data_IF_436695666312
#
_entry.id   IF_436695666312
#
_cell.length_a   1.000
_cell.length_b   1.000
_cell.length_c   1.000
_cell.angle_alpha   90.00
_cell.angle_beta   90.00
_cell.angle_gamma   90.00
#
_symmetry.space_group_name_H-M   'P 1'
#
loop_
_entity.id
_entity.type
_entity.pdbx_description
1 polymer ?
#
# COMPACT_ATOMS: atom_id res chain seq x y z
N UNK A 1 14.85 10.39 7.65
CA UNK A 1 16.32 10.23 7.51
C UNK A 1 16.68 11.77 7.95
N UNK A 2 17.63 12.13 8.42
CA UNK A 2 18.46 13.58 8.54
C UNK A 2 19.89 13.25 8.45
N UNK A 3 19.93 13.75 7.15
CA UNK A 3 19.71 15.31 6.19
C UNK A 3 18.58 13.85 5.46
N UNK A 4 17.72 14.81 4.78
CA UNK A 4 16.57 14.19 3.74
C UNK A 4 17.40 13.51 2.87
N UNK A 5 17.23 12.63 1.85
CA UNK A 5 17.80 12.19 0.39
C UNK A 5 17.89 12.98 -0.30
N UNK A 6 18.21 13.16 -1.59
CA UNK A 6 18.42 13.94 -2.53
C UNK A 6 17.01 13.47 -3.46
N UNK A 7 16.00 14.53 -4.10
CA UNK A 7 14.73 14.13 -4.93
C UNK A 7 15.52 13.21 -5.81
N UNK A 8 16.29 12.91 -6.75
CA UNK A 8 16.71 12.07 -7.58
C UNK A 8 17.42 10.74 -7.06
N UNK A 9 17.34 10.17 -5.76
CA UNK A 9 18.28 9.20 -5.46
C UNK A 9 17.12 7.99 -5.98
N UNK A 10 17.89 6.87 -6.26
CA UNK A 10 17.49 5.89 -6.50
C UNK A 10 17.62 4.58 -6.20
N UNK A 11 16.89 3.19 -6.35
CA UNK A 11 16.94 2.15 -5.75
C UNK A 11 15.59 2.14 -4.73
N UNK A 12 15.71 0.90 -4.34
CA UNK A 12 14.60 0.55 -2.80
C UNK A 12 14.67 1.40 -1.62
N UNK A 13 13.68 2.45 -1.52
CA UNK A 13 14.13 3.23 -0.50
C UNK A 13 12.87 3.78 -0.07
N UNK A 14 12.56 2.15 0.66
CA UNK A 14 10.88 2.00 1.19
C UNK A 14 10.79 1.06 2.69
N UNK A 15 9.94 1.40 3.33
CA UNK A 15 9.75 0.21 4.45
C UNK A 15 8.14 0.04 4.32
N UNK A 16 7.57 -0.93 5.06
CA UNK A 16 6.36 -0.86 5.96
C UNK A 16 5.73 -0.40 6.65
N UNK A 17 4.85 0.69 6.41
CA UNK A 17 4.31 0.82 8.33
C UNK A 17 3.26 0.05 8.68
N UNK A 18 2.88 -0.75 10.26
CA UNK A 18 2.02 -1.91 10.12
C UNK A 18 0.81 -1.21 10.88
N UNK A 19 -0.07 -1.08 10.80
CA UNK A 19 -0.83 -0.97 12.40
C UNK A 19 -1.88 -2.29 12.16
N UNK A 20 -1.55 -2.70 13.11
CA UNK A 20 -2.19 -4.08 13.55
C UNK A 20 -3.88 -3.74 14.44
N UNK A 21 -4.88 -4.55 13.90
CA UNK A 21 -6.24 -4.18 14.09
C UNK A 21 -7.27 -5.80 14.76
N UNK A 22 -7.95 -5.90 15.66
CA UNK A 22 -8.60 -7.41 15.95
C UNK A 22 -9.48 -7.46 15.02
N UNK A 23 -9.46 -9.02 14.29
CA UNK A 23 -10.36 -9.00 13.24
C UNK A 23 -11.70 -8.85 13.52
N UNK A 24 -12.05 -9.15 14.89
CA UNK A 24 -13.92 -9.76 15.01
C UNK A 24 -14.13 -8.62 15.69
N UNK A 25 -13.58 -7.54 15.49
CA UNK A 25 -14.17 -6.23 16.25
C UNK A 25 -14.38 -5.05 15.35
N UNK A 26 -15.88 -4.82 14.78
CA UNK A 26 -15.81 -3.79 14.17
C UNK A 26 -15.45 -2.45 14.14
N UNK A 27 -14.33 -2.13 13.09
CA UNK A 27 -13.84 -0.69 13.55
C UNK A 27 -14.28 0.11 12.87
N UNK A 28 -14.49 1.24 13.42
CA UNK A 28 -15.09 2.17 12.34
C UNK A 28 -13.66 3.31 11.75
N UNK A 29 -14.25 3.66 10.68
CA UNK A 29 -13.26 4.37 9.30
C UNK A 29 -12.28 5.53 10.39
N UNK A 30 -12.55 6.44 11.02
CA UNK A 30 -11.75 7.25 11.39
C UNK A 30 -10.59 6.70 12.49
N UNK A 31 -11.11 5.23 13.36
CA UNK A 31 -10.26 5.07 14.04
C UNK A 31 -9.06 4.17 13.54
N UNK A 32 -9.48 3.32 11.47
CA UNK A 32 -8.63 2.69 11.60
C UNK A 32 -7.43 3.89 10.89
N UNK A 33 -7.77 5.07 9.98
CA UNK A 33 -7.16 5.71 9.56
C UNK A 33 -6.17 6.51 10.95
N UNK A 34 -7.11 6.34 11.70
CA UNK A 34 -5.61 7.00 13.29
C UNK A 34 -4.57 5.87 12.89
N UNK A 35 -5.23 4.72 13.32
CA UNK A 35 -3.78 3.57 13.38
C UNK A 35 -3.18 3.29 12.32
N UNK A 36 -3.35 3.94 11.11
CA UNK A 36 -2.74 4.11 10.06
C UNK A 36 -1.99 4.96 9.69
N UNK A 37 -2.39 6.39 10.09
CA UNK A 37 -1.33 7.78 10.77
C UNK A 37 -0.33 7.38 11.56
N UNK A 38 -0.49 6.60 12.69
CA UNK A 38 -0.04 6.59 14.11
C UNK A 38 1.21 5.56 13.32
N UNK A 39 0.65 4.59 13.14
CA UNK A 39 1.83 3.82 12.24
C UNK A 39 3.14 4.22 11.37
N UNK A 40 2.35 4.88 10.27
CA UNK A 40 3.27 5.76 9.20
C UNK A 40 4.14 6.93 9.92
N UNK A 41 3.93 7.50 11.42
CA UNK A 41 4.60 8.61 11.75
C UNK A 41 5.42 8.03 12.99
N UNK A 42 5.54 6.61 13.43
CA UNK A 42 6.25 5.93 13.92
C UNK A 42 7.41 5.39 13.18
N UNK A 43 7.76 5.48 11.85
CA UNK A 43 8.76 5.28 11.11
C UNK A 43 9.41 6.68 10.83
N UNK A 44 9.94 7.35 12.08
CA UNK A 44 10.70 8.64 12.44
C UNK A 44 11.84 8.26 11.87
N UNK A 45 12.88 9.82 12.18
CA UNK A 45 14.10 9.74 12.04
C UNK A 45 15.22 9.03 12.87
N UNK A 46 14.71 8.39 13.99
CA UNK A 46 14.97 7.14 14.62
C UNK A 46 14.95 5.93 14.41
N UNK A 47 13.80 5.60 13.89
CA UNK A 47 13.61 4.64 13.58
C UNK A 47 14.22 3.85 12.35
N UNK A 48 14.59 4.61 11.39
CA UNK A 48 15.11 4.94 10.40
C UNK A 48 16.65 4.02 10.49
N UNK A 49 17.24 4.85 11.06
CA UNK A 49 18.22 4.71 11.68
C UNK A 49 18.58 3.01 12.62
N UNK A 50 17.63 2.61 12.61
CA UNK A 50 17.65 1.15 13.17
C UNK A 50 17.06 0.11 12.34
N UNK A 51 16.28 0.94 10.90
CA UNK A 51 16.25 0.29 10.20
C UNK A 51 17.66 0.24 8.73
N UNK A 52 18.76 0.78 9.20
CA UNK A 52 20.08 0.74 8.57
C UNK A 52 20.65 -0.28 9.15
N UNK A 53 20.49 -0.74 10.51
CA UNK A 53 21.18 -2.19 11.00
C UNK A 53 20.28 -3.21 10.02
N UNK A 54 21.42 -3.73 9.08
CA UNK A 54 20.76 -4.75 7.90
C UNK A 54 20.07 -6.30 8.78
N UNK A 55 21.00 -6.25 10.31
CA UNK A 55 20.08 -7.58 11.11
C UNK A 55 19.42 -7.45 11.34
N UNK A 56 19.05 -6.11 12.10
CA UNK A 56 17.34 -6.12 13.15
C UNK A 56 16.69 -5.91 12.23
N UNK A 57 16.49 -5.47 10.76
CA UNK A 57 15.42 -5.04 9.78
C UNK A 57 15.48 -6.33 9.05
N UNK A 58 16.23 -7.39 8.99
CA UNK A 58 15.95 -8.49 8.46
C UNK A 58 15.38 -9.68 9.26
N UNK A 59 15.57 -9.46 10.91
CA UNK A 59 14.75 -10.33 11.67
C UNK A 59 13.68 -9.78 11.93
N UNK A 60 12.86 -8.17 12.06
CA UNK A 60 11.81 -7.61 11.82
C UNK A 60 10.91 -8.18 10.73
N UNK A 61 11.48 -8.04 9.48
CA UNK A 61 10.57 -9.18 8.37
C UNK A 61 10.27 -10.48 7.95
N UNK A 62 11.50 -11.51 9.12
CA UNK A 62 11.29 -12.82 8.83
C UNK A 62 10.31 -13.03 10.01
N UNK A 63 10.36 -12.41 11.51
CA UNK A 63 9.31 -12.52 12.28
C UNK A 63 7.61 -12.15 12.09
N UNK A 64 7.79 -11.07 10.75
CA UNK A 64 6.39 -10.76 10.20
C UNK A 64 6.03 -11.99 9.02
N UNK A 65 6.95 -12.37 8.49
CA UNK A 65 6.77 -13.72 7.84
C UNK A 65 6.40 -14.74 8.71
N UNK A 66 6.79 -15.42 9.50
CA UNK A 66 6.56 -16.18 10.40
C UNK A 66 5.42 -16.21 10.54
N UNK A 67 4.94 -14.89 11.10
CA UNK A 67 3.65 -14.50 12.11
C UNK A 67 2.09 -14.60 10.20
N UNK A 68 2.85 -14.38 9.49
CA UNK A 68 1.66 -14.51 8.03
C UNK A 68 1.60 -16.77 7.66
N UNK A 69 2.84 -17.08 7.75
CA UNK A 69 3.02 -18.04 7.10
C UNK A 69 2.30 -19.03 8.59
N UNK A 70 2.19 -18.80 10.01
CA UNK A 70 1.59 -19.42 10.78
C UNK A 70 0.18 -19.25 11.16
N UNK A 71 -0.42 -18.04 10.28
CA UNK A 71 -1.85 -17.78 10.32
C UNK A 71 -2.24 -17.27 11.76
N UNK A 72 -1.10 -16.66 12.24
CA UNK A 72 -1.17 -16.04 13.55
C UNK A 72 -1.84 -14.86 13.43
N UNK A 73 -1.92 -13.98 11.48
CA UNK A 73 -2.27 -12.42 10.62
C UNK A 73 -2.48 -12.75 9.96
N UNK A 74 -3.48 -12.03 9.35
CA UNK A 74 -3.81 -12.32 8.03
C UNK A 74 -3.36 -10.66 7.74
N UNK A 75 -2.58 -10.33 6.45
CA UNK A 75 -2.12 -9.41 5.93
C UNK A 75 -2.89 -8.72 4.70
N UNK A 76 -2.92 -7.67 4.80
CA UNK A 76 -3.26 -6.76 3.78
C UNK A 76 -2.37 -5.73 2.99
N UNK A 77 -2.13 -6.17 1.93
CA UNK A 77 -0.40 -5.23 1.62
C UNK A 77 -0.95 -4.02 0.62
N UNK A 78 -1.24 -2.49 1.01
CA UNK A 78 -1.12 -1.18 0.67
C UNK A 78 0.26 -0.67 -0.40
N UNK A 79 0.38 -0.61 -1.10
CA UNK A 79 1.14 0.52 -2.08
C UNK A 79 0.67 1.68 -2.56
N UNK A 80 1.28 2.56 -3.21
CA UNK A 80 0.87 3.78 -3.82
C UNK A 80 1.69 4.04 -5.09
N UNK A 81 0.87 4.75 -6.12
CA UNK A 81 1.87 5.25 -7.13
C UNK A 81 1.12 6.48 -7.18
N UNK A 82 0.34 7.01 -6.55
CA UNK A 82 -0.27 8.11 -7.09
C UNK A 82 0.79 9.49 -6.92
N UNK A 83 2.32 9.51 -6.39
CA UNK A 83 2.68 10.55 -6.78
C UNK A 83 3.86 10.52 -7.63
N UNK A 84 3.63 9.07 -8.75
CA UNK A 84 4.40 9.16 -9.73
C UNK A 84 4.20 9.64 -10.92
N UNK A 85 4.91 10.27 -11.88
CA UNK A 85 4.58 11.26 -13.03
C UNK A 85 3.96 10.08 -14.31
N UNK A 86 3.10 8.95 -13.90
CA UNK A 86 2.65 8.05 -14.91
C UNK A 86 2.14 8.67 -16.13
N UNK A 87 1.11 9.25 -15.87
CA UNK A 87 0.36 10.04 -17.31
C UNK A 87 0.90 11.64 -17.44
N UNK A 88 2.23 12.07 -17.20
CA UNK A 88 2.85 13.35 -16.98
C UNK A 88 4.29 12.69 -18.42
N UNK A 89 4.26 11.56 -18.01
CA UNK A 89 5.43 11.07 -18.99
C UNK A 89 5.25 11.31 -20.52
N UNK A 90 6.17 12.07 -21.25
CA UNK A 90 6.06 12.31 -22.68
C UNK A 90 7.35 11.79 -23.25
N UNK A 91 7.44 11.06 -24.43
CA UNK A 91 8.63 10.38 -24.80
C UNK A 91 8.93 11.46 -26.13
N UNK A 92 8.13 12.33 -26.72
CA UNK A 92 7.78 13.02 -27.34
C UNK A 92 6.80 12.67 -29.02
N UNK A 93 5.92 11.70 -28.31
CA UNK A 93 4.66 11.29 -28.63
C UNK A 93 3.09 11.74 -28.02
N UNK A 94 3.29 12.57 -26.96
CA UNK A 94 2.01 13.07 -26.56
C UNK A 94 2.15 11.89 -24.89
N UNK A 95 1.17 12.51 -24.00
CA UNK A 95 1.57 11.55 -22.91
C UNK A 95 0.07 10.26 -22.71
N UNK A 96 0.68 9.70 -21.91
CA UNK A 96 -0.41 7.94 -21.93
C UNK A 96 -1.47 8.29 -21.78
N UNK A 97 -2.32 7.64 -22.23
CA UNK A 97 -3.78 7.66 -22.23
C UNK A 97 -4.59 6.83 -21.31
N UNK A 98 -3.67 6.09 -21.19
CA UNK A 98 -3.88 4.99 -20.13
C UNK A 98 -3.10 4.38 -19.42
N UNK A 99 -2.86 3.86 -17.95
CA UNK A 99 -1.93 3.55 -17.53
C UNK A 99 -2.18 2.24 -16.70
N UNK A 100 -1.31 0.89 -17.04
CA UNK A 100 -1.72 -0.54 -16.37
C UNK A 100 -0.20 -1.08 -16.12
N UNK A 101 -0.62 -1.90 -14.90
CA UNK A 101 0.32 -3.07 -14.90
C UNK A 101 -0.23 -4.07 -14.60
N UNK A 102 0.77 -5.28 -15.18
CA UNK A 102 0.46 -6.72 -15.00
C UNK A 102 -0.35 -7.05 -13.74
N UNK A 103 -1.08 -7.51 -13.08
CA UNK A 103 -1.60 -8.23 -11.84
C UNK A 103 -0.10 -9.14 -10.91
N UNK A 104 0.01 -8.91 -9.97
CA UNK A 104 1.27 -9.35 -9.37
C UNK A 104 0.72 -11.07 -8.64
N UNK A 105 1.49 -11.74 -8.34
CA UNK A 105 1.06 -13.51 -7.58
C UNK A 105 0.87 -13.37 -6.52
N UNK A 106 0.35 -12.16 -5.83
CA UNK A 106 0.17 -12.33 -4.47
C UNK A 106 -0.90 -11.50 -3.69
N UNK A 107 -1.18 -12.10 -2.74
CA UNK A 107 -2.73 -12.52 -2.19
C UNK A 107 -2.73 -11.04 -1.68
N UNK A 108 -4.07 -10.43 -1.57
CA UNK A 108 -4.34 -9.70 -0.34
C UNK A 108 -3.32 -7.78 -0.81
N UNK A 109 -3.18 -7.64 -1.88
CA UNK A 109 -2.40 -6.55 -2.26
C UNK A 109 -3.38 -5.68 -3.25
N UNK A 110 -3.10 -4.67 -2.65
CA UNK A 110 -4.12 -3.15 -3.43
C UNK A 110 -2.99 -2.17 -2.98
N UNK A 111 -2.85 -2.01 -4.89
CA UNK A 111 -2.23 -0.95 -5.63
C UNK A 111 -3.17 0.37 -6.04
N UNK A 112 -3.09 1.49 -5.23
CA UNK A 112 -3.39 2.62 -5.66
C UNK A 112 -2.48 3.67 -6.79
N UNK A 113 -3.61 4.01 -8.17
CA UNK A 113 -3.12 4.62 -9.22
C UNK A 113 -4.35 5.74 -8.99
N UNK A 114 -3.41 7.03 -9.87
CA UNK A 114 -4.22 8.30 -10.47
C UNK A 114 -5.21 7.85 -11.55
N UNK A 115 -6.28 8.36 -11.70
CA UNK A 115 -6.82 8.60 -12.61
C UNK A 115 -6.24 9.65 -13.92
N UNK A 116 -6.31 8.74 -14.65
CA UNK A 116 -5.69 9.81 -16.25
C UNK A 116 -6.36 11.08 -16.30
N UNK A 117 -7.25 11.85 -15.81
CA UNK A 117 -7.85 13.25 -15.75
C UNK A 117 -7.37 13.90 -14.34
N UNK A 118 -6.52 13.07 -13.32
CA UNK A 118 -6.25 13.53 -12.10
C UNK A 118 -7.00 13.73 -11.13
N UNK A 119 -8.38 13.49 -11.03
CA UNK A 119 -9.74 13.90 -10.35
C UNK A 119 -10.21 13.17 -9.12
N UNK A 120 -9.41 11.62 -9.06
CA UNK A 120 -9.60 10.40 -8.33
C UNK A 120 -8.59 9.42 -8.55
N UNK A 121 -8.77 8.14 -7.70
CA UNK A 121 -7.53 7.18 -7.48
C UNK A 121 -8.52 6.17 -8.28
N UNK A 122 -8.25 5.02 -8.90
CA UNK A 122 -8.05 3.62 -9.09
C UNK A 122 -7.87 3.01 -7.86
N UNK A 123 -8.21 2.36 -7.49
CA UNK A 123 -7.54 0.84 -6.23
C UNK A 123 -7.49 -0.13 -7.09
N UNK A 124 -6.46 -1.12 -7.38
CA UNK A 124 -6.11 -2.48 -7.93
C UNK A 124 -6.33 -2.66 -7.44
N UNK A 125 -7.27 -4.06 -6.68
CA UNK A 125 -7.35 -5.42 -6.00
C UNK A 125 -7.13 -6.59 -6.13
N UNK A 126 -6.09 -7.04 -5.34
CA UNK A 126 -6.00 -8.57 -5.83
C UNK A 126 -6.14 -9.53 -4.55
N UNK A 127 -6.88 -10.42 -4.60
CA UNK A 127 -7.53 -11.30 -3.45
C UNK A 127 -7.58 -12.80 -4.06
N UNK A 128 -7.82 -13.49 -3.31
CA UNK A 128 -8.20 -14.82 -4.10
C UNK A 128 -9.81 -14.64 -4.51
N UNK A 129 -9.96 -15.95 -5.30
CA UNK A 129 -11.34 -15.52 -5.93
C UNK A 129 -12.51 -15.90 -5.12
N UNK A 130 -12.51 -16.33 -3.93
CA UNK A 130 -14.07 -16.48 -3.24
C UNK A 130 -13.92 -15.27 -1.90
N UNK A 131 -12.85 -14.85 -1.95
CA UNK A 131 -13.00 -13.50 -0.99
C UNK A 131 -13.01 -12.10 -1.91
N UNK A 132 -13.08 -11.88 -3.09
CA UNK A 132 -13.02 -11.24 -4.31
C UNK A 132 -14.06 -11.09 -4.71
N UNK A 133 -15.24 -12.24 -4.51
CA UNK A 133 -16.46 -12.62 -4.88
C UNK A 133 -17.39 -11.68 -4.37
N UNK A 134 -16.73 -11.91 -2.86
CA UNK A 134 -17.44 -11.10 -1.51
C UNK A 134 -17.36 -9.49 -1.70
N UNK A 135 -15.76 -9.39 -1.78
CA UNK A 135 -15.64 -7.91 -2.05
C UNK A 135 -16.32 -7.09 -3.49
N UNK A 136 -16.45 -7.81 -4.22
CA UNK A 136 -17.44 -7.15 -5.73
C UNK A 136 -18.64 -7.06 -5.17
N UNK A 137 -19.69 -7.59 -4.30
CA UNK A 137 -20.89 -7.67 -3.83
C UNK A 137 -21.07 -6.57 -2.58
N UNK A 138 -20.30 -6.16 -2.04
CA UNK A 138 -20.31 -5.58 -1.13
C UNK A 138 -21.03 -4.08 -0.68
N UNK A 139 -22.08 -3.84 -0.47
CA UNK A 139 -23.19 -2.47 -0.69
C UNK A 139 -22.49 -1.39 -0.16
N UNK A 140 -21.83 -1.74 1.45
CA UNK A 140 -20.57 -0.40 1.71
C UNK A 140 -19.10 0.13 0.84
N UNK A 141 -18.95 -0.96 0.78
CA UNK A 141 -17.75 -0.45 -0.67
C UNK A 141 -18.39 0.00 -1.88
N UNK A 142 -19.50 -0.56 -2.41
CA UNK A 142 -19.82 -0.08 -4.03
C UNK A 142 -20.79 1.37 -3.48
N UNK A 143 -20.85 1.68 -2.43
CA UNK A 143 -21.54 2.98 -2.12
C UNK A 143 -20.58 4.13 -2.14
N UNK A 144 -18.80 4.11 -2.42
CA UNK A 144 -17.73 4.95 -2.84
C UNK A 144 -17.01 5.01 -4.02
N UNK A 145 -17.50 3.71 -4.85
CA UNK A 145 -17.13 3.23 -5.94
C UNK A 145 -17.96 3.93 -7.08
N UNK A 146 -17.05 4.71 -8.15
CA UNK A 146 -17.54 5.55 -9.00
C UNK A 146 -18.13 3.96 -10.13
N UNK A 147 -19.15 4.00 -10.75
CA UNK A 147 -19.80 3.03 -12.07
C UNK A 147 -18.70 3.19 -13.58
N UNK A 148 -18.14 2.91 -13.13
CA UNK A 148 -17.20 2.68 -14.34
C UNK A 148 -17.45 2.74 -15.70
#
# INVERSE_FOLDING_TARGET
MNPPLPQHSFGNIWWSATADVPIDEKQDFPLLVGKIREAIQEIDDEYTKTLQDTEKSLRAKMKMGERLYSGEVEMVCFTSWCNFPVYETDFGWGKPTWFCTPGGPYKNVVLFVNTGDGEGIEAWVNMEENDMALFENDSELLSFTSSS
#
